data_IF_748718113878
#
_entry.id   IF_748718113878
#
_cell.length_a   1.000
_cell.length_b   1.000
_cell.length_c   1.000
_cell.angle_alpha   90.00
_cell.angle_beta   90.00
_cell.angle_gamma   90.00
#
_symmetry.space_group_name_H-M   'P 1'
#
loop_
_entity.id
_entity.type
_entity.pdbx_description
1 polymer ?
#
# COMPACT_ATOMS: atom_id res chain seq x y z
N UNK A 1 16.92 -10.12 19.90
CA UNK A 1 18.74 -10.59 19.23
C UNK A 1 18.72 -10.56 18.12
N UNK A 2 19.13 -9.53 17.31
CA UNK A 2 19.50 -9.71 15.64
C UNK A 2 20.22 -10.62 15.81
N UNK A 3 20.71 -11.92 15.24
CA UNK A 3 21.83 -12.70 14.52
C UNK A 3 22.46 -12.08 13.15
N UNK A 4 22.35 -10.96 12.56
CA UNK A 4 22.98 -10.14 11.46
C UNK A 4 24.34 -9.31 11.92
N UNK A 5 25.34 -9.84 11.57
CA UNK A 5 26.46 -8.68 11.82
C UNK A 5 26.11 -7.40 10.88
N UNK A 6 26.75 -6.05 11.52
CA UNK A 6 26.81 -4.72 11.29
C UNK A 6 27.09 -5.11 9.44
N UNK A 7 27.60 -5.91 8.79
CA UNK A 7 28.10 -5.65 7.75
C UNK A 7 27.24 -6.00 6.74
N UNK A 8 26.48 -7.05 7.21
CA UNK A 8 25.03 -7.59 6.79
C UNK A 8 24.03 -6.30 6.50
N UNK A 9 23.67 -5.51 7.85
CA UNK A 9 22.66 -4.25 7.74
C UNK A 9 23.20 -3.44 6.54
N UNK A 10 24.76 -2.86 6.92
CA UNK A 10 25.27 -2.29 5.63
C UNK A 10 25.42 -2.10 4.12
N UNK A 11 26.11 -3.86 3.97
CA UNK A 11 25.69 -4.11 2.35
C UNK A 11 24.50 -4.05 1.86
N UNK A 12 23.44 -4.63 2.58
CA UNK A 12 21.72 -4.50 2.00
C UNK A 12 21.50 -3.50 1.98
N UNK A 13 21.64 -2.13 2.51
CA UNK A 13 21.30 -0.99 2.98
C UNK A 13 21.51 -0.22 1.17
N UNK A 14 23.31 -0.58 1.09
CA UNK A 14 24.02 0.19 0.37
C UNK A 14 23.41 -0.82 -1.27
N UNK A 15 23.00 -1.95 -0.96
CA UNK A 15 22.82 -3.00 -2.51
C UNK A 15 21.12 -1.76 -2.75
N UNK A 16 20.20 -1.72 -1.58
CA UNK A 16 19.06 -1.08 -2.13
C UNK A 16 19.15 0.70 -2.44
N UNK A 17 20.19 1.02 -1.98
CA UNK A 17 19.92 2.27 -1.95
C UNK A 17 20.88 2.93 -3.48
N UNK A 18 21.76 2.32 -3.84
CA UNK A 18 22.92 2.12 -4.91
C UNK A 18 23.82 3.42 -4.21
N UNK A 19 23.90 3.59 -2.69
CA UNK A 19 25.01 5.14 -2.49
C UNK A 19 25.53 4.63 -1.11
N UNK A 20 26.38 4.92 -0.82
CA UNK A 20 27.18 4.78 0.53
C UNK A 20 26.48 5.71 1.25
N UNK A 21 26.29 6.97 0.53
CA UNK A 21 25.33 8.43 1.12
C UNK A 21 24.25 8.00 1.70
N UNK A 22 23.32 7.71 0.87
CA UNK A 22 22.02 7.42 1.05
C UNK A 22 21.86 6.18 2.15
N UNK A 23 22.96 4.94 2.50
CA UNK A 23 22.46 4.71 2.99
C UNK A 23 22.97 4.36 4.63
N UNK A 24 24.10 5.47 4.36
CA UNK A 24 23.94 6.12 5.90
C UNK A 24 23.29 6.48 5.95
N UNK A 25 22.85 8.07 5.42
CA UNK A 25 21.57 8.56 5.97
C UNK A 25 20.42 7.54 6.45
N UNK A 26 19.60 6.53 5.61
CA UNK A 26 18.49 5.57 6.31
C UNK A 26 19.39 4.96 7.67
N UNK A 27 20.83 4.66 7.86
CA UNK A 27 21.47 3.89 8.98
C UNK A 27 21.71 4.87 10.06
N UNK A 28 21.25 5.77 9.76
CA UNK A 28 21.94 6.78 11.07
C UNK A 28 23.70 6.49 11.23
N UNK A 29 24.64 6.29 10.63
CA UNK A 29 26.08 6.14 10.67
C UNK A 29 27.19 6.87 9.54
N UNK A 30 27.97 6.88 9.48
CA UNK A 30 28.77 7.72 8.78
C UNK A 30 29.48 6.62 7.81
N UNK A 31 29.25 7.36 6.32
CA UNK A 31 29.33 6.91 4.97
C UNK A 31 31.01 6.13 4.97
N UNK A 32 31.82 6.70 5.81
CA UNK A 32 33.05 6.01 6.08
C UNK A 32 33.23 4.54 6.68
N UNK A 33 31.97 4.45 8.09
CA UNK A 33 32.04 2.95 8.40
C UNK A 33 31.36 2.33 7.65
N UNK A 34 30.54 2.35 6.77
CA UNK A 34 29.90 1.45 5.88
C UNK A 34 30.84 0.96 4.98
N UNK A 35 31.82 2.06 4.10
CA UNK A 35 32.52 1.90 3.41
C UNK A 35 33.68 0.80 4.04
N UNK A 36 34.11 1.20 5.17
CA UNK A 36 34.94 -0.10 5.87
C UNK A 36 34.82 -1.23 6.12
N UNK A 37 33.31 -1.42 6.01
CA UNK A 37 32.86 -2.81 6.53
C UNK A 37 33.18 -3.77 5.25
N UNK A 38 32.28 -2.84 4.20
CA UNK A 38 32.39 -3.55 2.99
C UNK A 38 33.87 -3.70 2.60
N UNK A 39 34.46 -2.87 2.32
CA UNK A 39 35.51 -3.29 1.83
C UNK A 39 36.64 -4.82 2.63
N UNK A 40 36.15 -4.82 4.66
CA UNK A 40 36.70 -5.32 5.10
C UNK A 40 36.30 -7.15 4.42
N UNK A 41 35.18 -6.75 3.88
CA UNK A 41 33.79 -7.75 3.62
C UNK A 41 34.80 -8.76 2.22
N UNK A 42 35.07 -7.65 1.58
CA UNK A 42 35.61 -7.91 -0.13
C UNK A 42 36.83 -8.59 -0.07
N UNK A 43 37.63 -7.78 0.80
CA UNK A 43 38.98 -8.32 1.20
C UNK A 43 39.01 -9.91 2.10
N UNK A 44 38.25 -10.48 2.57
CA UNK A 44 38.18 -11.43 3.54
C UNK A 44 37.44 -12.79 2.62
N UNK A 45 36.48 -12.21 1.64
CA UNK A 45 35.73 -12.78 0.36
C UNK A 45 36.91 -13.25 -0.74
N UNK A 46 37.61 -12.38 -0.85
CA UNK A 46 38.83 -12.41 -2.09
C UNK A 46 38.06 -12.01 -3.33
N UNK A 47 36.56 -11.29 -3.27
CA UNK A 47 35.82 -10.57 -3.94
C UNK A 47 34.96 -9.55 -3.83
N UNK A 48 34.92 -8.81 -5.26
CA UNK A 48 34.43 -7.16 -5.07
C UNK A 48 33.02 -7.59 -4.95
N UNK A 49 31.78 -7.02 -3.83
CA UNK A 49 30.41 -7.22 -3.65
C UNK A 49 29.94 -6.29 -4.82
N UNK A 50 30.79 -5.17 -5.08
CA UNK A 50 29.96 -3.73 -5.91
C UNK A 50 31.34 -3.34 -6.67
N UNK A 51 30.44 -3.27 -7.87
CA UNK A 51 30.96 -2.37 -8.65
C UNK A 51 30.78 -0.52 -8.80
N UNK A 52 32.27 0.09 -8.23
CA UNK A 52 31.71 1.56 -8.96
C UNK A 52 31.95 2.15 -10.17
N UNK A 53 30.37 2.92 -9.91
CA UNK A 53 30.22 3.47 -11.45
C UNK A 53 29.94 5.08 -11.07
N UNK A 54 30.45 5.82 -12.09
CA UNK A 54 30.17 7.45 -11.68
C UNK A 54 28.69 7.61 -11.77
N UNK A 55 27.56 6.90 -11.48
CA UNK A 55 26.09 7.25 -10.88
C UNK A 55 26.17 6.37 -9.72
N UNK A 56 27.09 5.86 -9.21
CA UNK A 56 26.61 5.37 -7.65
C UNK A 56 27.51 3.57 -7.81
N UNK A 57 26.78 2.78 -7.09
CA UNK A 57 27.52 1.70 -6.61
C UNK A 57 26.16 0.56 -7.06
N UNK A 58 26.65 -0.54 -8.01
CA UNK A 58 25.54 -1.36 -8.53
C UNK A 58 26.52 -3.04 -7.90
N UNK A 59 25.86 -3.99 -7.78
CA UNK A 59 26.23 -5.52 -6.63
C UNK A 59 26.73 -6.09 -8.26
N UNK A 60 27.77 -6.71 -8.32
CA UNK A 60 28.42 -7.67 -8.88
C UNK A 60 27.45 -8.72 -8.98
N UNK A 61 27.81 -9.93 -9.64
CA UNK A 61 27.53 -10.75 -9.38
C UNK A 61 27.67 -11.54 -8.29
N UNK A 62 28.82 -11.65 -7.40
CA UNK A 62 28.96 -11.77 -6.14
C UNK A 62 28.56 -11.45 -4.83
N UNK A 63 28.02 -10.42 -5.41
CA UNK A 63 27.05 -9.57 -4.64
C UNK A 63 25.56 -10.18 -4.77
N UNK A 64 25.16 -9.98 -6.09
CA UNK A 64 23.70 -10.23 -6.28
C UNK A 64 23.56 -11.52 -5.28
N UNK A 65 24.36 -12.44 -5.31
CA UNK A 65 24.69 -13.61 -4.84
C UNK A 65 24.36 -13.67 -3.43
N UNK A 66 25.42 -12.98 -2.56
CA UNK A 66 25.20 -12.74 -1.19
C UNK A 66 24.02 -11.75 -0.87
N UNK A 67 23.21 -10.83 -1.56
CA UNK A 67 21.98 -10.08 -1.42
C UNK A 67 20.91 -10.96 -1.00
N UNK A 68 20.83 -12.00 -2.27
CA UNK A 68 19.43 -13.00 -2.22
C UNK A 68 19.55 -13.70 -1.16
N UNK A 69 20.52 -14.46 -0.69
CA UNK A 69 21.26 -15.26 0.01
C UNK A 69 21.15 -14.71 1.48
N UNK A 70 21.49 -13.42 1.71
CA UNK A 70 21.05 -12.72 3.16
C UNK A 70 19.09 -12.02 3.34
N UNK A 71 18.72 -11.83 2.06
CA UNK A 71 17.57 -12.11 2.03
C UNK A 71 16.46 -13.00 2.31
N UNK A 72 17.13 -14.12 2.46
CA UNK A 72 16.79 -15.77 2.33
C UNK A 72 16.76 -15.90 4.24
N UNK A 73 18.20 -15.70 4.24
CA UNK A 73 18.62 -16.09 5.63
C UNK A 73 17.38 -15.38 6.44
N UNK A 74 17.36 -13.56 6.11
CA UNK A 74 16.72 -12.87 7.44
C UNK A 74 15.03 -13.47 7.58
N UNK A 75 14.40 -13.90 5.86
CA UNK A 75 13.32 -15.03 6.11
C UNK A 75 13.25 -16.11 7.30
N UNK A 76 14.11 -16.56 6.55
CA UNK A 76 14.62 -18.05 7.57
C UNK A 76 14.18 -17.44 9.18
N UNK A 77 14.93 -16.51 9.76
CA UNK A 77 15.36 -16.19 10.91
C UNK A 77 13.74 -15.58 11.33
N UNK A 78 13.14 -14.59 10.43
CA UNK A 78 11.90 -14.14 10.80
C UNK A 78 10.79 -15.25 11.29
N UNK A 79 11.02 -16.52 10.14
CA UNK A 79 10.40 -17.85 10.77
C UNK A 79 10.44 -18.14 11.99
N UNK A 80 11.85 -19.33 12.34
CA UNK A 80 12.32 -19.13 13.54
C UNK A 80 11.77 -18.01 14.91
N UNK A 81 11.90 -17.09 15.00
CA UNK A 81 10.87 -15.82 15.98
C UNK A 81 9.76 -16.11 16.03
N UNK A 82 9.25 -16.22 14.84
CA UNK A 82 7.78 -16.38 14.96
C UNK A 82 7.37 -17.62 15.41
N UNK A 83 8.45 -19.31 15.34
CA UNK A 83 8.12 -20.03 16.22
C UNK A 83 7.86 -20.08 17.52
N UNK A 84 8.95 -19.16 18.21
CA UNK A 84 9.41 -18.72 19.25
C UNK A 84 8.09 -17.99 19.95
N UNK A 85 7.59 -17.01 19.01
CA UNK A 85 6.19 -16.80 19.66
C UNK A 85 4.73 -17.59 19.53
N UNK A 86 4.93 -17.96 18.45
CA UNK A 86 3.95 -19.52 18.52
C UNK A 86 4.08 -20.42 19.88
N UNK A 87 5.12 -20.58 20.37
CA UNK A 87 5.80 -21.34 21.65
C UNK A 87 4.97 -20.65 22.65
N UNK A 88 4.74 -19.34 22.93
CA UNK A 88 4.39 -18.45 24.06
C UNK A 88 2.82 -18.24 24.02
N UNK A 89 2.10 -18.79 22.90
CA UNK A 89 1.01 -18.61 22.58
C UNK A 89 0.82 -17.35 21.87
N UNK A 90 -0.71 -16.60 21.68
CA UNK A 90 -1.31 -15.54 21.39
C UNK A 90 -1.22 -14.37 22.31
N UNK A 91 -0.54 -14.44 23.53
CA UNK A 91 -0.37 -13.52 24.93
C UNK A 91 0.99 -12.78 23.91
N UNK A 92 1.89 -12.58 23.20
CA UNK A 92 2.55 -12.00 22.54
C UNK A 92 2.94 -12.08 21.03
N UNK A 93 2.92 -11.24 20.05
CA UNK A 93 3.26 -11.36 18.57
C UNK A 93 3.74 -9.96 18.06
N UNK A 94 3.97 -10.42 16.97
CA UNK A 94 4.18 -8.87 16.24
C UNK A 94 3.57 -8.86 14.68
N UNK A 95 3.43 -8.12 14.12
CA UNK A 95 2.40 -8.12 12.68
C UNK A 95 2.86 -6.61 12.51
N UNK A 96 3.68 -6.99 11.05
CA UNK A 96 4.14 -5.75 10.33
C UNK A 96 2.87 -5.38 9.19
N UNK A 97 2.45 -4.86 8.73
CA UNK A 97 1.73 -3.90 7.94
C UNK A 97 2.14 -3.04 6.97
N UNK A 98 1.90 -3.45 5.69
CA UNK A 98 2.43 -2.06 4.79
C UNK A 98 0.29 -1.82 3.77
N UNK A 99 0.61 -0.89 3.91
CA UNK A 99 -0.94 -0.24 3.48
C UNK A 99 -0.90 0.73 2.63
N UNK A 100 -1.67 1.34 1.50
CA UNK A 100 -1.75 2.36 1.04
C UNK A 100 -2.58 3.44 1.96
N UNK A 101 -2.40 4.97 1.77
CA UNK A 101 -2.13 6.02 2.36
C UNK A 101 -3.95 6.39 2.60
N UNK A 102 -4.79 5.78 0.80
CA UNK A 102 -6.52 5.91 1.24
C UNK A 102 -6.68 4.71 2.29
N UNK A 103 -6.31 3.65 2.73
CA UNK A 103 -6.95 3.43 3.76
C UNK A 103 -6.29 3.29 5.04
N UNK A 104 -5.87 5.04 5.23
CA UNK A 104 -5.88 5.71 6.67
C UNK A 104 -7.01 5.63 7.75
N UNK A 105 -7.95 5.12 6.90
CA UNK A 105 -9.47 5.20 7.56
C UNK A 105 -10.26 4.40 7.25
N UNK A 106 -11.33 4.08 8.02
CA UNK A 106 -12.75 3.20 7.09
C UNK A 106 -12.07 1.50 8.04
N UNK A 107 -13.19 0.82 7.24
CA UNK A 107 -13.17 -0.76 7.85
C UNK A 107 -12.03 -1.32 8.43
N UNK A 108 -10.90 -1.03 7.76
CA UNK A 108 -9.42 -2.08 7.62
C UNK A 108 -9.06 -1.43 8.88
N UNK A 109 -8.97 -0.14 9.62
CA UNK A 109 -8.62 0.46 10.08
C UNK A 109 -8.79 -0.04 11.82
N UNK A 110 -10.78 0.05 11.08
CA UNK A 110 -11.52 -0.11 12.34
C UNK A 110 -11.18 -2.02 12.57
N UNK A 111 -11.15 -2.64 11.83
CA UNK A 111 -10.54 -4.00 12.19
C UNK A 111 -9.13 -4.02 12.68
N UNK A 112 -8.03 -3.24 12.86
CA UNK A 112 -7.17 -3.22 12.90
C UNK A 112 -6.94 -2.58 14.22
N UNK A 113 -8.11 -1.79 14.87
CA UNK A 113 -8.66 -1.33 16.32
C UNK A 113 -8.48 -2.38 17.36
N UNK A 114 -9.62 -3.08 16.43
CA UNK A 114 -10.74 -3.77 17.03
C UNK A 114 -9.95 -5.44 17.86
N UNK A 115 -8.80 -5.87 16.54
CA UNK A 115 -7.53 -6.71 16.98
C UNK A 115 -6.33 -6.14 17.78
N UNK A 116 -6.43 -4.61 17.86
CA UNK A 116 -5.12 -4.44 19.39
C UNK A 116 -6.04 -4.32 20.69
N UNK A 117 -7.31 -4.12 20.61
CA UNK A 117 -8.16 -3.34 21.88
C UNK A 117 -8.49 -5.59 22.19
N UNK A 118 -8.71 -6.30 21.44
CA UNK A 118 -9.25 -7.77 22.12
C UNK A 118 -7.51 -8.89 22.46
N UNK A 119 -6.53 -7.82 21.65
CA UNK A 119 -5.25 -8.69 21.90
C UNK A 119 -3.95 -7.78 22.63
N UNK A 120 -4.51 -7.00 23.53
CA UNK A 120 -3.96 -5.66 24.11
C UNK A 120 -1.77 -5.93 23.81
N UNK A 121 -1.37 -7.04 23.53
CA UNK A 121 0.34 -7.44 23.78
C UNK A 121 0.44 -7.85 22.66
N UNK A 122 0.08 -7.77 21.63
CA UNK A 122 0.30 -7.66 19.89
C UNK A 122 0.50 -6.72 20.00
N UNK A 123 1.80 -6.13 19.11
CA UNK A 123 2.68 -5.17 18.99
C UNK A 123 2.93 -5.32 17.20
N UNK A 124 2.47 -4.02 16.74
CA UNK A 124 2.22 -3.63 15.28
C UNK A 124 3.14 -2.61 14.76
N UNK A 125 4.16 -2.98 13.59
CA UNK A 125 4.88 -2.13 12.63
C UNK A 125 3.68 -1.53 11.80
N UNK A 126 3.49 -0.86 11.25
CA UNK A 126 2.55 -0.19 10.25
C UNK A 126 2.76 1.35 9.23
N UNK A 127 3.18 0.30 7.71
CA UNK A 127 3.68 1.61 6.99
C UNK A 127 3.12 1.86 6.13
N UNK A 128 2.87 3.15 5.39
CA UNK A 128 2.17 3.34 4.37
C UNK A 128 2.57 3.89 3.01
N UNK A 129 2.82 3.32 1.71
CA UNK A 129 3.55 3.51 0.98
C UNK A 129 2.50 3.33 -0.55
N UNK A 130 3.29 3.47 -1.70
CA UNK A 130 2.39 3.48 -2.95
C UNK A 130 2.52 1.47 -2.84
N UNK A 131 1.45 1.02 -4.08
CA UNK A 131 0.92 -0.11 -4.09
C UNK A 131 2.58 -1.14 -4.98
N UNK A 132 3.20 -0.18 -5.84
CA UNK A 132 4.52 -0.87 -6.39
C UNK A 132 5.78 -0.95 -4.59
N UNK A 133 5.84 -0.48 -3.88
CA UNK A 133 6.18 -0.35 -3.13
C UNK A 133 6.05 -1.39 -2.21
N UNK A 134 4.63 -1.28 -2.13
CA UNK A 134 3.87 -2.90 -0.97
C UNK A 134 4.16 -3.78 -1.67
N UNK A 135 4.03 -4.38 -3.21
CA UNK A 135 4.36 -5.25 -3.74
C UNK A 135 5.49 -6.11 -3.52
N UNK A 136 6.85 -4.86 -3.61
CA UNK A 136 8.47 -5.55 -3.15
C UNK A 136 8.33 -5.87 -1.78
N UNK A 137 7.52 -5.36 -0.75
CA UNK A 137 7.76 -5.59 1.00
C UNK A 137 7.45 -7.02 1.04
N UNK A 138 5.96 -7.16 0.27
CA UNK A 138 5.06 -8.42 0.26
C UNK A 138 6.58 -9.28 -0.22
N UNK A 139 6.65 -9.23 -1.87
CA UNK A 139 7.77 -10.20 -2.66
C UNK A 139 9.16 -10.77 -1.56
N UNK A 140 9.06 -9.54 -1.09
CA UNK A 140 10.40 -10.04 -0.34
C UNK A 140 10.23 -10.41 1.04
N UNK A 141 8.92 -10.18 1.77
CA UNK A 141 8.69 -10.79 2.75
C UNK A 141 9.48 -9.83 4.13
N UNK A 142 9.70 -8.72 3.79
CA UNK A 142 9.65 -7.52 4.93
C UNK A 142 8.89 -7.19 5.60
N UNK A 143 7.30 -7.39 4.86
CA UNK A 143 6.15 -7.39 6.15
C UNK A 143 5.49 -8.84 6.18
N UNK A 144 4.14 -8.93 6.45
CA UNK A 144 3.84 -9.96 6.79
C UNK A 144 2.53 -9.77 6.21
N UNK A 145 1.55 -8.18 5.43
CA UNK A 145 0.79 -8.33 5.28
C UNK A 145 0.86 -7.13 4.61
N UNK A 146 0.24 -7.36 3.25
CA UNK A 146 0.04 -5.59 2.39
C UNK A 146 -1.27 -5.80 2.10
N UNK A 147 -1.26 -4.24 2.09
CA UNK A 147 -2.63 -3.98 1.67
C UNK A 147 -2.79 -2.80 0.44
N UNK A 148 -2.51 -3.36 -0.83
CA UNK A 148 -2.58 -2.66 -2.00
C UNK A 148 -3.26 -2.35 -3.16
N UNK A 149 -3.77 -1.37 -4.29
CA UNK A 149 -4.27 -1.24 -5.28
C UNK A 149 -3.88 -2.35 -6.33
N UNK A 150 -4.27 -2.72 -6.93
CA UNK A 150 -3.96 -3.02 -8.70
C UNK A 150 -2.98 -4.39 -8.37
N UNK A 151 -3.20 -5.51 -7.76
CA UNK A 151 -1.76 -6.22 -7.18
C UNK A 151 -1.02 -6.15 -8.88
N UNK A 152 0.56 -6.17 -8.64
CA UNK A 152 0.28 -6.76 -10.22
C UNK A 152 0.81 -8.43 -10.27
N UNK A 153 0.68 -9.10 -10.96
CA UNK A 153 0.83 -10.28 -11.44
C UNK A 153 2.41 -11.00 -11.29
N UNK A 154 3.13 -11.05 -9.82
CA UNK A 154 4.25 -11.19 -9.90
C UNK A 154 4.32 -12.94 -9.11
N UNK A 155 5.08 -13.27 -9.10
CA UNK A 155 5.52 -14.57 -8.75
C UNK A 155 5.85 -14.20 -7.17
N UNK A 156 6.07 -13.63 -6.42
CA UNK A 156 6.11 -12.88 -5.22
C UNK A 156 5.04 -12.97 -4.37
N UNK A 157 4.18 -12.83 -4.79
CA UNK A 157 2.82 -12.44 -3.86
C UNK A 157 1.49 -13.58 -3.96
N UNK A 158 1.00 -13.79 -3.02
CA UNK A 158 -0.51 -14.72 -3.13
C UNK A 158 -1.32 -13.49 -2.50
N UNK A 159 -2.30 -13.14 -3.42
CA UNK A 159 -3.98 -12.43 -2.81
C UNK A 159 -4.76 -13.23 -2.35
N UNK A 160 -4.83 -13.30 -0.49
CA UNK A 160 -5.51 -13.86 0.18
C UNK A 160 -7.41 -12.98 -0.08
N UNK A 161 -7.34 -11.73 -0.06
CA UNK A 161 -8.71 -11.30 -0.37
C UNK A 161 -8.31 -10.13 -1.28
N UNK A 162 -9.78 -9.71 -1.76
CA UNK A 162 -9.85 -8.43 -3.02
C UNK A 162 -10.92 -8.03 -2.70
N UNK A 163 -11.05 -6.98 -3.10
CA UNK A 163 -12.60 -6.30 -3.75
C UNK A 163 -12.33 -5.03 -4.79
N UNK A 164 -14.10 -5.09 -5.30
CA UNK A 164 -13.82 -4.22 -6.54
C UNK A 164 -13.97 -2.71 -6.14
N UNK A 165 -13.27 -1.69 -6.21
CA UNK A 165 -13.25 -0.31 -5.83
C UNK A 165 -13.75 0.43 -6.73
N UNK A 166 -15.37 1.00 -6.76
CA UNK A 166 -15.71 1.79 -7.75
C UNK A 166 -14.76 3.18 -7.82
N UNK A 167 -14.73 4.03 -9.30
CA UNK A 167 -14.38 5.00 -9.58
C UNK A 167 -15.91 6.17 -9.61
N UNK A 168 -15.90 7.53 -9.27
CA UNK A 168 -17.02 8.18 -9.43
C UNK A 168 -16.89 9.20 -9.34
N UNK A 169 -17.90 10.32 -9.23
CA UNK A 169 -17.77 11.81 -8.83
C UNK A 169 -17.59 11.46 -7.45
N UNK A 170 -17.35 12.98 -6.88
CA UNK A 170 -17.39 12.77 -5.24
C UNK A 170 -18.07 14.84 -5.07
N UNK A 171 -18.85 14.96 -4.55
CA UNK A 171 -19.47 16.09 -4.73
C UNK A 171 -20.16 16.50 -3.41
N UNK A 172 -20.62 17.59 -3.01
CA UNK A 172 -21.59 17.80 -1.94
C UNK A 172 -23.17 17.33 -1.86
N UNK A 173 -23.19 17.16 -0.80
CA UNK A 173 -24.32 16.14 -0.81
C UNK A 173 -25.66 17.04 -1.07
N UNK A 174 -26.03 18.14 -1.54
CA UNK A 174 -26.46 19.28 -2.25
C UNK A 174 -26.25 19.75 -3.35
N UNK A 175 -25.43 18.93 -4.43
CA UNK A 175 -25.41 19.06 -5.59
C UNK A 175 -26.47 17.82 -6.37
N UNK A 176 -27.18 18.84 -7.25
CA UNK A 176 -28.08 18.34 -8.46
C UNK A 176 -27.82 16.69 -8.19
N UNK A 177 -26.54 16.07 -8.78
CA UNK A 177 -26.24 14.88 -9.58
C UNK A 177 -25.99 14.49 -8.33
N UNK A 178 -25.81 14.25 -6.45
CA UNK A 178 -25.62 13.98 -5.53
C UNK A 178 -26.69 12.69 -5.32
N UNK A 179 -28.24 12.75 -5.76
CA UNK A 179 -29.27 11.50 -5.84
C UNK A 179 -29.05 10.83 -7.09
N UNK A 180 -28.21 10.90 -8.04
CA UNK A 180 -28.29 9.84 -9.72
C UNK A 180 -27.82 8.31 -8.90
N UNK A 181 -28.07 7.82 -9.57
CA UNK A 181 -27.28 6.52 -8.57
C UNK A 181 -26.33 5.76 -9.71
N UNK A 182 -26.26 6.22 -11.17
CA UNK A 182 -24.87 6.15 -11.46
C UNK A 182 -25.19 7.17 -12.81
N UNK A 183 -23.46 7.63 -13.29
CA UNK A 183 -23.15 8.41 -13.76
C UNK A 183 -22.21 8.32 -15.27
N UNK A 184 -22.18 9.11 -15.83
CA UNK A 184 -21.40 9.58 -17.19
C UNK A 184 -20.35 10.70 -16.91
N UNK A 185 -19.52 10.59 -17.50
CA UNK A 185 -18.58 11.27 -17.55
C UNK A 185 -18.75 13.23 -18.12
N UNK A 186 -19.92 12.50 -18.95
CA UNK A 186 -20.28 13.69 -19.81
C UNK A 186 -21.18 14.83 -19.41
N UNK A 187 -21.95 14.33 -17.98
CA UNK A 187 -22.74 14.77 -16.65
C UNK A 187 -22.25 15.80 -16.14
N UNK A 188 -20.50 15.97 -15.96
CA UNK A 188 -20.01 15.99 -15.51
C UNK A 188 -19.59 17.77 -16.13
N UNK A 189 -19.85 17.93 -17.54
CA UNK A 189 -19.16 18.68 -18.44
C UNK A 189 -19.60 20.24 -18.14
N UNK A 190 -20.28 20.64 -17.08
CA UNK A 190 -21.33 21.81 -16.87
C UNK A 190 -20.20 22.43 -15.50
N UNK A 191 -19.88 21.34 -14.99
CA UNK A 191 -18.90 21.41 -13.49
C UNK A 191 -17.65 21.47 -13.87
N UNK A 192 -17.33 22.12 -12.68
CA UNK A 192 -15.58 22.48 -12.51
C UNK A 192 -15.03 21.45 -11.67
N UNK A 193 -13.88 20.67 -12.34
CA UNK A 193 -13.80 19.54 -12.09
C UNK A 193 -12.22 19.08 -11.25
N UNK A 194 -12.11 18.89 -10.24
CA UNK A 194 -11.43 18.70 -9.85
C UNK A 194 -10.28 16.73 -9.86
N UNK A 195 -9.10 16.97 -11.10
CA UNK A 195 -8.86 15.88 -11.38
C UNK A 195 -7.56 15.39 -10.93
N UNK A 196 -7.33 13.65 -10.32
CA UNK A 196 -6.58 13.67 -9.84
C UNK A 196 -5.19 13.32 -10.61
N UNK A 197 -4.23 13.91 -10.05
CA UNK A 197 -2.58 13.70 -10.96
C UNK A 197 -1.92 12.17 -10.64
N UNK A 198 -0.85 12.22 -10.94
CA UNK A 198 0.64 11.37 -10.33
C UNK A 198 0.99 11.81 -9.06
N UNK A 199 1.16 10.88 -8.00
CA UNK A 199 1.34 9.24 -7.97
C UNK A 199 -0.18 8.75 -7.56
N UNK A 200 -1.44 9.53 -7.84
CA UNK A 200 -2.72 8.73 -7.31
C UNK A 200 -2.65 7.59 -8.07
N UNK A 201 -3.71 6.61 -7.84
CA UNK A 201 -3.84 5.18 -8.50
C UNK A 201 -5.02 5.82 -9.36
N UNK A 202 -5.84 6.34 -9.16
CA UNK A 202 -6.85 6.77 -9.82
C UNK A 202 -6.62 7.96 -10.75
N UNK A 203 -5.62 8.62 -11.07
CA UNK A 203 -5.09 9.05 -12.07
C UNK A 203 -5.31 8.69 -13.44
N UNK A 204 -4.34 7.33 -13.80
CA UNK A 204 -4.48 6.84 -14.99
C UNK A 204 -5.94 6.09 -15.43
N UNK A 205 -6.90 5.60 -14.32
CA UNK A 205 -8.19 5.62 -15.00
C UNK A 205 -8.85 6.63 -15.56
N UNK A 206 -8.71 7.81 -14.06
CA UNK A 206 -9.24 8.99 -15.07
C UNK A 206 -8.92 9.55 -16.28
N UNK A 207 -7.55 9.75 -16.35
CA UNK A 207 -7.29 10.02 -17.85
C UNK A 207 -7.98 9.19 -18.93
N UNK A 208 -7.88 7.95 -18.76
CA UNK A 208 -8.33 6.53 -19.47
C UNK A 208 -9.77 6.92 -20.26
N UNK A 209 -10.71 7.63 -18.36
CA UNK A 209 -12.02 7.84 -19.30
C UNK A 209 -12.55 8.99 -20.06
N UNK A 210 -11.28 10.07 -19.49
CA UNK A 210 -11.91 11.10 -20.19
C UNK A 210 -11.41 11.08 -22.06
N UNK A 211 -10.45 10.12 -22.38
CA UNK A 211 -10.00 10.33 -23.43
C UNK A 211 -10.62 9.42 -24.07
N UNK A 212 -11.19 8.30 -23.73
CA UNK A 212 -11.93 7.29 -24.42
C UNK A 212 -13.76 7.93 -24.77
N UNK A 213 -14.39 8.96 -24.02
CA UNK A 213 -14.93 9.57 -24.29
C UNK A 213 -15.17 11.15 -25.38
N UNK A 214 -13.24 11.72 -25.76
CA UNK A 214 -13.12 12.30 -26.15
C UNK A 214 -13.65 13.77 -25.31
N UNK A 215 -13.47 13.53 -24.18
CA UNK A 215 -14.08 14.88 -23.32
C UNK A 215 -12.32 15.10 -22.62
N UNK A 216 -12.72 17.18 -23.09
CA UNK A 216 -11.60 17.81 -21.88
C UNK A 216 -12.68 18.88 -20.95
N UNK A 217 -12.72 18.57 -19.67
CA UNK A 217 -13.11 19.80 -19.02
C UNK A 217 -12.72 20.85 -19.07
N UNK A 218 -13.55 21.69 -19.51
CA UNK A 218 -13.82 22.91 -19.55
C UNK A 218 -13.16 23.88 -18.64
N UNK A 219 -13.25 23.24 -17.28
CA UNK A 219 -12.95 24.12 -15.97
C UNK A 219 -12.39 23.18 -15.03
N UNK A 220 -10.82 22.95 -15.18
CA UNK A 220 -10.36 21.85 -13.45
C UNK A 220 -9.39 22.22 -12.96
N UNK A 221 -9.08 21.76 -12.35
CA UNK A 221 -7.63 22.02 -11.83
C UNK A 221 -7.49 20.24 -10.98
N UNK A 222 -6.18 20.35 -11.46
CA UNK A 222 -5.11 19.05 -11.07
C UNK A 222 -4.59 18.96 -9.93
N UNK A 223 -4.46 17.57 -8.86
CA UNK A 223 -3.79 17.90 -7.81
C UNK A 223 -3.84 16.30 -7.38
N UNK A 224 -2.48 16.27 -7.24
CA UNK A 224 -1.92 14.91 -6.43
C UNK A 224 -2.11 14.21 -4.92
N UNK A 225 -2.68 15.22 -4.55
CA UNK A 225 -3.08 15.30 -2.59
C UNK A 225 -4.78 14.59 -2.36
N UNK A 226 -5.23 13.56 -1.89
CA UNK A 226 -6.32 13.22 -1.79
C UNK A 226 -6.94 14.20 -0.84
N UNK A 227 -6.47 14.62 0.35
CA UNK A 227 -7.02 15.37 1.13
C UNK A 227 -7.45 16.88 1.06
N UNK A 228 -6.36 17.72 -0.22
CA UNK A 228 -6.29 18.72 -0.75
C UNK A 228 -7.80 18.39 -1.55
N UNK A 229 -8.18 17.47 -2.13
CA UNK A 229 -9.04 17.54 -3.48
C UNK A 229 -10.26 17.11 -2.51
N UNK A 230 -10.20 16.17 -1.83
CA UNK A 230 -11.70 16.13 -0.38
C UNK A 230 -12.15 17.65 -0.20
N UNK A 231 -11.12 18.27 0.74
CA UNK A 231 -11.30 19.60 1.19
C UNK A 231 -12.36 20.40 0.13
N UNK A 232 -11.62 20.66 -1.33
CA UNK A 232 -12.08 21.19 -1.90
C UNK A 232 -13.38 20.98 -2.63
N UNK A 233 -13.56 20.28 -2.64
CA UNK A 233 -15.19 19.54 -2.73
C UNK A 233 -15.99 20.04 -1.76
N UNK A 234 -15.48 19.59 -0.44
CA UNK A 234 -16.38 20.24 0.52
C UNK A 234 -16.75 21.71 0.49
N UNK A 235 -15.74 22.70 0.31
CA UNK A 235 -15.76 23.60 -0.18
C UNK A 235 -17.03 23.96 -1.04
N UNK A 236 -17.31 23.36 -2.11
CA UNK A 236 -18.26 23.41 -2.91
C UNK A 236 -17.05 24.40 -4.40
N UNK A 237 -15.87 24.11 -4.41
CA UNK A 237 -15.12 24.68 -5.59
C UNK A 237 -15.74 23.81 -6.94
N UNK A 238 -15.71 22.59 -6.86
CA UNK A 238 -15.79 21.93 -8.18
C UNK A 238 -16.47 20.41 -7.65
N UNK A 239 -16.20 19.07 -8.73
CA UNK A 239 -16.97 18.42 -8.40
C UNK A 239 -15.26 17.42 -8.86
N UNK A 240 -15.06 16.15 -7.55
CA UNK A 240 -13.79 15.29 -7.51
C UNK A 240 -14.21 14.47 -8.42
N UNK A 241 -13.19 13.44 -9.26
CA UNK A 241 -12.99 12.07 -9.46
C UNK A 241 -12.01 11.31 -8.47
N UNK A 242 -12.54 10.65 -7.73
CA UNK A 242 -12.22 9.92 -7.17
C UNK A 242 -12.41 8.11 -7.11
N UNK A 243 -12.10 7.21 -6.24
CA UNK A 243 -12.09 6.13 -5.72
C UNK A 243 -13.38 6.76 -4.76
N UNK A 244 -14.20 4.97 -4.33
CA UNK A 244 -15.03 5.05 -3.10
C UNK A 244 -14.08 5.25 -2.01
N UNK A 245 -12.95 4.76 -1.39
CA UNK A 245 -11.89 4.32 -1.17
C UNK A 245 -11.17 5.56 -0.38
N UNK A 246 -11.34 6.63 -1.49
CA UNK A 246 -10.82 7.98 -1.43
C UNK A 246 -11.58 8.63 -0.47
N UNK A 247 -12.42 8.12 -0.32
CA UNK A 247 -14.07 9.29 0.33
C UNK A 247 -14.84 8.77 1.34
N UNK A 248 -14.09 7.59 1.89
CA UNK A 248 -15.04 6.07 2.24
C UNK A 248 -15.74 6.74 3.58
N UNK A 249 -15.16 7.62 4.20
CA UNK A 249 -15.74 7.79 5.33
C UNK A 249 -16.52 9.65 5.50
N UNK A 250 -15.87 10.68 4.58
CA UNK A 250 -16.85 11.60 4.43
C UNK A 250 -18.50 10.82 4.05
N UNK A 251 -18.22 9.67 2.65
CA UNK A 251 -19.43 9.66 2.02
C UNK A 251 -20.00 9.20 3.61
N UNK A 252 -20.07 8.31 4.37
CA UNK A 252 -20.31 7.73 5.61
C UNK A 252 -21.22 8.77 6.68
N UNK A 253 -19.69 9.88 6.90
CA UNK A 253 -20.50 10.85 7.43
C UNK A 253 -21.21 11.69 7.06
N UNK A 254 -21.72 11.45 5.43
CA UNK A 254 -23.08 12.39 5.00
C UNK A 254 -22.14 13.83 4.77
N UNK A 255 -21.06 14.06 4.68
CA UNK A 255 -20.14 15.47 4.62
C UNK A 255 -20.01 15.61 3.13
N UNK A 256 -19.98 14.15 2.27
CA UNK A 256 -19.88 14.27 0.49
C UNK A 256 -20.47 13.33 -0.05
N UNK A 257 -21.16 13.30 -1.33
CA UNK A 257 -21.51 12.29 -2.07
C UNK A 257 -20.99 11.67 -2.63
N UNK A 258 -20.59 10.61 -2.98
CA UNK A 258 -19.86 9.53 -3.92
C UNK A 258 -21.44 8.77 -5.12
N UNK A 259 -20.89 9.54 -6.45
CA UNK A 259 -21.36 8.33 -7.68
C UNK A 259 -21.18 8.11 -8.39
N UNK A 260 -21.12 6.60 -7.96
CA UNK A 260 -20.13 6.07 -9.48
C UNK A 260 -20.25 6.27 -10.80
N UNK A 261 -19.11 5.64 -11.37
CA UNK A 261 -19.13 5.98 -13.18
C UNK A 261 -19.85 4.29 -13.66
N UNK A 262 -20.66 4.44 -14.81
CA UNK A 262 -20.89 3.13 -15.33
C UNK A 262 -19.70 2.12 -15.75
N UNK A 263 -19.57 1.01 -15.23
CA UNK A 263 -18.54 -0.20 -15.07
C UNK A 263 -18.32 -0.39 -16.40
N UNK A 264 -19.42 0.09 -17.84
CA UNK A 264 -18.62 0.45 -18.95
C UNK A 264 -17.78 1.48 -18.97
N UNK A 265 -17.61 2.08 -18.59
CA UNK A 265 -16.87 3.90 -18.57
C UNK A 265 -15.69 3.63 -18.07
N UNK A 266 -15.94 3.21 -16.60
CA UNK A 266 -13.91 2.98 -16.10
C UNK A 266 -14.06 1.88 -15.51
N UNK A 267 -13.34 1.04 -15.81
CA UNK A 267 -12.66 -0.06 -14.84
C UNK A 267 -12.31 0.48 -13.32
N UNK A 268 -12.93 -0.45 -12.20
CA UNK A 268 -12.40 -0.13 -10.98
C UNK A 268 -11.11 -0.62 -10.78
N UNK A 269 -11.00 -0.08 -9.63
CA UNK A 269 -9.44 -0.51 -8.61
C UNK A 269 -10.08 -1.64 -7.69
N UNK A 270 -8.75 -2.67 -8.19
CA UNK A 270 -8.61 -3.73 -7.31
C UNK A 270 -8.21 -4.01 -5.83
N UNK A 271 -8.56 -3.64 -5.02
CA UNK A 271 -8.15 -3.27 -3.71
C UNK A 271 -7.64 -4.71 -3.30
N UNK A 272 -6.65 -5.14 -2.91
CA UNK A 272 -5.98 -6.33 -2.74
C UNK A 272 -5.34 -6.51 -1.50
N UNK A 273 -5.38 -8.11 -0.60
CA UNK A 273 -4.71 -8.15 1.07
C UNK A 273 -3.84 -9.45 0.33
N UNK A 274 -2.79 -8.90 0.37
CA UNK A 274 -1.30 -9.59 -0.20
C UNK A 274 -0.59 -10.50 0.90
N UNK A 275 -0.17 -11.24 0.50
CA UNK A 275 1.08 -12.11 1.66
C UNK A 275 1.99 -12.93 0.73
N UNK A 276 3.06 -13.04 1.17
CA UNK A 276 4.27 -13.94 0.68
C UNK A 276 4.10 -15.15 0.53
N UNK A 277 4.17 -15.61 -0.78
CA UNK A 277 3.74 -17.27 -0.95
C UNK A 277 4.18 -18.36 -0.28
N UNK A 278 5.54 -18.19 0.33
CA UNK A 278 6.33 -19.32 0.88
C UNK A 278 6.67 -18.56 2.23
N UNK A 279 6.04 -17.77 3.14
CA UNK A 279 6.11 -17.75 3.78
C UNK A 279 4.99 -17.88 4.89
N UNK A 280 5.72 -19.08 6.01
CA UNK A 280 4.51 -19.63 7.12
C UNK A 280 4.26 -18.53 7.89
N UNK A 281 3.21 -17.65 8.01
CA UNK A 281 2.90 -16.65 8.84
C UNK A 281 2.64 -17.17 10.34
N UNK A 282 2.57 -16.03 11.00
CA UNK A 282 2.39 -16.47 12.41
C UNK A 282 0.67 -16.46 12.99
N UNK A 283 0.43 -17.03 13.75
CA UNK A 283 -0.85 -16.52 14.47
C UNK A 283 -1.70 -15.58 14.73
N UNK A 284 -0.72 -14.42 14.84
CA UNK A 284 -0.58 -13.22 14.84
C UNK A 284 -1.31 -12.43 13.58
N UNK A 285 -0.62 -12.68 12.35
CA UNK A 285 -0.37 -12.68 11.18
C UNK A 285 -2.26 -12.92 11.01
N UNK A 286 -2.06 -14.05 11.26
CA UNK A 286 -3.15 -14.92 10.57
C UNK A 286 -4.54 -14.94 11.05
N UNK A 287 -4.58 -14.09 12.30
CA UNK A 287 -5.63 -13.26 12.86
C UNK A 287 -5.85 -12.13 12.53
N UNK A 288 -5.05 -11.50 12.09
CA UNK A 288 -5.43 -10.28 11.38
C UNK A 288 -5.20 -10.06 10.14
N UNK A 289 -5.09 -11.03 9.15
CA UNK A 289 -5.61 -11.46 8.02
C UNK A 289 -7.05 -11.98 8.58
N UNK A 290 -7.29 -12.41 8.92
CA UNK A 290 -9.00 -12.78 9.24
C UNK A 290 -10.09 -11.61 9.46
N UNK A 291 -9.63 -10.58 10.32
CA UNK A 291 -10.27 -9.38 10.28
C UNK A 291 -10.39 -8.65 8.77
N UNK A 292 -9.10 -9.12 8.45
CA UNK A 292 -8.85 -7.57 6.84
C UNK A 292 -9.73 -8.58 5.87
N UNK A 293 -10.01 -9.25 6.11
CA UNK A 293 -10.92 -10.81 5.24
C UNK A 293 -11.88 -9.97 4.98
N UNK A 294 -12.72 -10.09 6.36
CA UNK A 294 -14.31 -9.88 7.11
C UNK A 294 -14.29 -8.16 6.21
N UNK A 295 -13.15 -7.23 6.53
CA UNK A 295 -13.49 -5.70 6.40
C UNK A 295 -13.56 -5.85 4.92
N UNK A 296 -12.41 -6.65 4.42
CA UNK A 296 -12.42 -6.34 2.78
C UNK A 296 -13.90 -6.62 1.89
N UNK A 297 -14.71 -7.93 2.50
CA UNK A 297 -16.39 -8.64 2.99
C UNK A 297 -17.17 -7.47 2.65
N UNK A 298 -16.95 -6.82 3.74
CA UNK A 298 -17.93 -5.76 3.87
C UNK A 298 -17.93 -4.21 3.08
N UNK A 299 -16.36 -4.10 2.96
CA UNK A 299 -16.20 -3.29 1.40
C UNK A 299 -17.06 -3.10 0.23
N UNK A 300 -16.87 -4.53 -0.05
CA UNK A 300 -17.83 -5.30 -1.16
C UNK A 300 -18.80 -5.44 -1.19
N UNK A 301 -19.80 -5.82 0.05
CA UNK A 301 -21.26 -5.78 0.28
C UNK A 301 -21.10 -4.08 0.02
N UNK A 302 -20.79 -3.42 0.55
CA UNK A 302 -21.14 -1.77 0.38
C UNK A 302 -20.97 -1.22 -0.68
N UNK A 303 -20.12 -1.13 -1.64
CA UNK A 303 -19.77 -0.93 -3.29
C UNK A 303 -20.57 -1.56 -3.78
N UNK A 304 -21.39 -2.95 -3.79
CA UNK A 304 -22.21 -3.34 -4.59
C UNK A 304 -23.91 -3.61 -4.07
N UNK A 305 -23.98 -2.46 -3.48
CA UNK A 305 -24.70 -2.09 -2.40
C UNK A 305 -26.09 -3.56 -2.16
N UNK A 306 -24.96 -4.37 -1.74
CA UNK A 306 -25.81 -5.66 -1.21
C UNK A 306 -25.64 -5.38 0.50
N UNK A 307 -26.85 -4.23 0.40
CA UNK A 307 -26.99 -4.39 2.27
C UNK A 307 -27.65 -5.71 2.69
N UNK A 308 -26.99 -6.48 3.80
CA UNK A 308 -27.76 -7.15 4.48
C UNK A 308 -28.14 -6.77 5.51
N UNK A 309 -29.73 -6.88 5.74
CA UNK A 309 -30.41 -5.69 6.93
C UNK A 309 -29.64 -6.11 7.95
N UNK A 310 -29.41 -4.85 8.65
CA UNK A 310 -28.83 -4.64 10.05
C UNK A 310 -29.70 -5.95 10.83
N UNK A 311 -29.42 -6.28 11.88
CA UNK A 311 -30.34 -7.23 12.61
C UNK A 311 -30.29 -5.97 13.72
N UNK A 312 -31.99 -5.39 14.32
CA UNK A 312 -32.32 -4.59 14.91
C UNK A 312 -32.18 -4.93 16.38
#
# INVERSE_FOLDING_TARGET
>A
MDPFSRFSHYFMAVARTGSLRKAAEVLHVSSSAINRQILLAEAMMETPLFERLPAGLRLTTAGELLYSDLCRWKKEYALTRQRFDDLQGLRRGHVSVAMIAALSDGPLIQALATVSHQYPHLTFDIHTHESHIINGLVADAEVDIGLLLDPLESRGIEVRAFTEIPIGAVMRPDHPLASERVLTVSQLAADRQLLPAAPLMVHERTEGLYHRHNLTPAQHMVCNDLRVMTSLVRQGVGVGVLSLLDVYSEVREGSLAFVPFTHQAVRPLTLALCVAPSRQLSRAAQLVITHFTQAIEQLDAEATGRHSPSPR
#
